data_IF_967339105320
#
_entry.id   IF_967339105320
#
_cell.length_a   1.000
_cell.length_b   1.000
_cell.length_c   1.000
_cell.angle_alpha   90.00
_cell.angle_beta   90.00
_cell.angle_gamma   90.00
#
_symmetry.space_group_name_H-M   'P 1'
#
loop_
_entity.id
_entity.type
_entity.pdbx_description
1 polymer ?
#
# COMPACT_ATOMS: atom_id res chain seq x y z
N UNK A 1 3.23 -33.56 35.14
CA UNK A 1 3.53 -33.75 33.74
C UNK A 1 3.68 -32.55 32.83
N UNK A 2 4.82 -32.21 32.41
CA UNK A 2 5.39 -30.83 31.69
C UNK A 2 5.18 -32.01 30.00
N UNK A 3 4.46 -31.61 29.30
CA UNK A 3 4.05 -31.71 28.35
C UNK A 3 4.74 -30.22 27.18
N UNK A 4 6.01 -29.55 27.23
CA UNK A 4 5.96 -29.13 26.58
C UNK A 4 6.49 -29.16 25.50
N UNK A 5 5.98 -29.52 24.30
CA UNK A 5 5.56 -29.99 23.08
C UNK A 5 6.99 -28.86 22.23
N UNK A 6 7.90 -29.89 22.61
CA UNK A 6 9.12 -29.51 22.11
C UNK A 6 9.16 -29.70 20.55
N UNK A 7 9.25 -28.78 19.54
CA UNK A 7 8.82 -29.13 18.02
C UNK A 7 10.59 -29.96 17.99
N UNK A 8 10.09 -30.79 17.62
CA UNK A 8 11.57 -32.02 17.37
C UNK A 8 12.51 -31.27 16.31
N UNK A 9 14.01 -30.93 16.87
CA UNK A 9 15.47 -30.91 16.07
C UNK A 9 15.17 -32.01 14.74
N UNK A 10 14.34 -33.03 14.88
CA UNK A 10 14.18 -33.74 13.31
C UNK A 10 13.11 -33.02 12.42
N UNK A 11 11.91 -32.28 13.01
CA UNK A 11 10.85 -31.63 11.97
C UNK A 11 11.45 -30.46 11.15
N UNK A 12 12.35 -29.71 12.43
CA UNK A 12 13.06 -28.13 11.68
C UNK A 12 13.97 -29.11 10.71
N UNK A 13 14.73 -30.11 10.92
CA UNK A 13 15.95 -30.61 9.88
C UNK A 13 15.57 -31.43 8.34
N UNK A 14 13.78 -31.85 8.68
CA UNK A 14 13.50 -32.20 7.48
C UNK A 14 12.81 -31.37 6.68
N UNK A 15 12.52 -30.04 7.31
CA UNK A 15 11.94 -29.06 6.72
C UNK A 15 12.92 -27.96 5.95
N UNK A 16 14.36 -28.07 6.77
CA UNK A 16 15.73 -27.23 6.23
C UNK A 16 15.99 -28.31 4.52
N UNK A 17 15.76 -29.64 5.10
CA UNK A 17 16.43 -30.34 3.83
C UNK A 17 15.40 -30.34 2.85
N UNK A 18 14.14 -30.11 2.60
CA UNK A 18 13.58 -30.24 1.80
C UNK A 18 13.77 -29.15 0.46
N UNK A 19 13.94 -27.75 1.14
CA UNK A 19 14.30 -26.58 0.99
C UNK A 19 15.75 -26.84 0.39
N UNK A 20 16.94 -27.21 0.88
CA UNK A 20 18.15 -27.62 0.21
C UNK A 20 18.49 -28.50 -0.60
N UNK A 21 17.23 -29.39 -0.57
CA UNK A 21 17.01 -30.52 -1.47
C UNK A 21 16.71 -30.30 -3.02
N UNK A 22 15.97 -28.52 -2.76
CA UNK A 22 15.03 -28.27 -4.14
C UNK A 22 13.90 -28.92 -4.59
N UNK A 23 13.24 -29.35 -3.31
CA UNK A 23 11.78 -30.19 -3.33
C UNK A 23 10.55 -29.23 -4.29
N UNK A 24 10.13 -30.03 -5.48
CA UNK A 24 9.25 -28.98 -6.07
C UNK A 24 8.31 -28.64 -5.49
N UNK A 25 7.51 -29.05 -4.54
CA UNK A 25 5.97 -28.33 -3.78
C UNK A 25 6.50 -27.39 -2.85
N UNK A 26 7.57 -27.95 -2.43
CA UNK A 26 8.37 -26.22 -1.32
C UNK A 26 8.56 -25.28 -2.30
N UNK A 27 9.40 -25.45 -3.29
CA UNK A 27 10.02 -24.10 -4.20
C UNK A 27 8.70 -23.86 -5.15
N UNK A 28 7.46 -24.17 -5.17
CA UNK A 28 6.55 -23.56 -5.66
C UNK A 28 5.13 -23.33 -5.23
N UNK A 29 5.54 -23.43 -3.91
CA UNK A 29 4.25 -22.98 -2.93
C UNK A 29 3.53 -21.50 -3.16
N UNK A 30 4.64 -20.60 -3.63
CA UNK A 30 3.85 -19.40 -3.80
C UNK A 30 4.79 -18.73 -5.03
N UNK A 31 3.25 -18.90 -6.30
CA UNK A 31 3.66 -18.35 -7.21
C UNK A 31 3.89 -17.17 -7.94
N UNK A 32 4.18 -15.78 -6.87
CA UNK A 32 4.62 -14.68 -6.97
C UNK A 32 6.14 -14.71 -6.42
N UNK A 33 6.54 -15.57 -6.19
CA UNK A 33 8.16 -15.85 -5.54
C UNK A 33 8.90 -16.79 -6.44
N UNK A 34 10.13 -16.06 -7.10
CA UNK A 34 10.99 -16.90 -8.04
C UNK A 34 11.81 -17.56 -7.15
N UNK A 35 12.06 -18.89 -6.83
CA UNK A 35 12.73 -19.80 -6.13
C UNK A 35 14.15 -19.83 -6.21
N UNK A 36 14.92 -19.45 -7.55
CA UNK A 36 15.73 -19.65 -7.63
C UNK A 36 16.66 -18.59 -6.93
N UNK A 37 15.92 -17.37 -6.89
CA UNK A 37 16.74 -16.22 -6.52
C UNK A 37 16.98 -16.58 -4.66
N UNK A 38 18.11 -15.64 -3.75
CA UNK A 38 18.60 -15.86 -3.26
C UNK A 38 18.13 -15.73 -2.05
N UNK A 39 17.02 -14.37 -1.89
CA UNK A 39 15.88 -13.56 -1.47
C UNK A 39 14.93 -14.74 -1.01
N UNK A 40 14.45 -15.23 -2.12
CA UNK A 40 13.33 -16.39 -1.74
C UNK A 40 13.86 -17.59 -1.28
N UNK A 41 15.19 -18.18 -1.41
CA UNK A 41 15.59 -19.21 -0.73
C UNK A 41 15.71 -19.10 1.04
N UNK A 42 16.36 -17.48 1.15
CA UNK A 42 16.53 -17.49 2.26
C UNK A 42 14.84 -17.18 3.21
N UNK A 43 14.19 -16.62 2.30
CA UNK A 43 12.66 -16.52 2.87
C UNK A 43 12.12 -17.69 3.47
N UNK A 44 12.32 -18.25 2.44
CA UNK A 44 11.30 -19.99 2.68
C UNK A 44 12.25 -20.46 3.70
N UNK A 45 13.41 -20.41 4.36
CA UNK A 45 13.82 -21.29 5.06
C UNK A 45 13.70 -20.93 6.26
N UNK A 46 13.55 -19.73 6.46
CA UNK A 46 12.81 -18.93 7.66
C UNK A 46 11.25 -19.08 7.76
N UNK A 47 10.42 -19.22 6.90
CA UNK A 47 9.13 -19.40 6.47
C UNK A 47 8.97 -21.16 7.20
N UNK A 48 9.95 -21.74 7.01
CA UNK A 48 10.25 -23.28 7.36
C UNK A 48 10.13 -23.51 8.48
N UNK A 49 10.58 -22.79 9.18
CA UNK A 49 11.34 -22.99 10.73
C UNK A 49 10.59 -22.14 11.15
N UNK A 50 9.88 -21.34 11.22
CA UNK A 50 8.63 -20.14 11.62
C UNK A 50 7.35 -21.36 11.64
N UNK A 51 7.00 -21.63 10.75
CA UNK A 51 6.12 -22.83 10.68
C UNK A 51 6.05 -23.96 11.69
N UNK A 52 6.66 -24.88 11.98
CA UNK A 52 7.31 -25.60 12.73
C UNK A 52 6.88 -25.13 13.99
N UNK A 53 7.92 -23.59 14.46
CA UNK A 53 8.22 -23.79 15.60
C UNK A 53 6.70 -23.05 16.39
N UNK A 54 5.90 -21.88 15.11
CA UNK A 54 4.96 -21.51 15.35
C UNK A 54 3.75 -22.26 15.84
N UNK A 55 3.49 -23.68 15.09
CA UNK A 55 2.49 -24.95 15.44
C UNK A 55 2.80 -25.16 16.73
N UNK A 56 3.90 -25.62 17.24
CA UNK A 56 4.18 -25.40 18.56
C UNK A 56 3.98 -25.01 19.56
N UNK A 57 3.70 -23.90 19.59
CA UNK A 57 3.19 -22.70 20.44
C UNK A 57 1.86 -22.68 20.59
N UNK A 58 1.14 -23.53 19.70
CA UNK A 58 -0.63 -23.36 19.54
C UNK A 58 -0.84 -24.26 20.67
N UNK A 59 -2.31 -24.04 21.23
CA UNK A 59 -2.50 -25.61 22.05
C UNK A 59 -2.66 -26.81 21.50
N UNK A 60 -3.13 -27.89 22.04
CA UNK A 60 -3.24 -28.93 21.07
C UNK A 60 -4.40 -29.19 20.45
N UNK A 61 -5.63 -28.80 21.04
CA UNK A 61 -7.01 -28.51 19.84
C UNK A 61 -7.14 -27.47 18.96
N UNK A 62 -6.59 -26.14 19.01
CA UNK A 62 -6.05 -25.93 18.23
C UNK A 62 -5.36 -26.30 16.52
N UNK A 63 -4.19 -26.58 17.07
CA UNK A 63 -3.00 -27.36 16.00
C UNK A 63 -3.77 -28.61 15.58
N UNK A 64 -4.73 -29.41 16.22
CA UNK A 64 -5.47 -30.62 15.28
C UNK A 64 -6.15 -30.29 14.37
N UNK A 65 -7.28 -29.12 15.23
CA UNK A 65 -7.97 -28.48 14.29
C UNK A 65 -7.25 -28.06 12.42
N UNK A 66 -6.15 -27.10 12.96
CA UNK A 66 -5.36 -26.75 11.67
C UNK A 66 -4.81 -28.10 10.68
N UNK A 67 -4.11 -29.28 11.22
CA UNK A 67 -3.76 -29.80 10.69
C UNK A 67 -4.38 -30.75 9.73
N UNK A 68 -6.30 -30.88 10.50
CA UNK A 68 -7.03 -31.24 9.81
C UNK A 68 -8.02 -30.73 8.61
N UNK A 69 -7.57 -29.84 8.75
CA UNK A 69 -8.14 -28.66 7.96
C UNK A 69 -9.43 -27.89 8.34
N UNK A 70 -10.01 -28.37 9.69
CA UNK A 70 -11.34 -27.91 10.32
C UNK A 70 -10.83 -26.11 10.50
N UNK A 71 -9.83 -25.80 10.57
CA UNK A 71 -9.18 -24.19 10.62
C UNK A 71 -8.32 -24.08 10.14
N UNK A 72 -8.25 -22.91 9.27
CA UNK A 72 -6.70 -22.37 8.82
C UNK A 72 -6.26 -21.39 9.44
N UNK A 73 -5.00 -21.65 10.03
CA UNK A 73 -4.17 -20.76 10.70
C UNK A 73 -3.12 -19.53 9.83
N UNK A 74 -3.27 -18.87 9.17
CA UNK A 74 -3.29 -18.03 8.35
C UNK A 74 -1.34 -17.75 8.64
N UNK A 75 -0.49 -17.26 7.81
CA UNK A 75 0.86 -16.27 7.66
C UNK A 75 1.65 -17.20 9.22
N UNK A 76 1.40 -19.01 9.46
CA UNK A 76 2.35 -19.46 9.90
C UNK A 76 3.54 -19.65 9.44
N UNK A 77 3.62 -18.92 8.54
CA UNK A 77 5.42 -18.92 8.52
C UNK A 77 6.06 -17.37 9.13
N UNK A 78 5.19 -16.72 9.89
CA UNK A 78 5.81 -15.64 10.15
C UNK A 78 5.19 -15.84 12.05
N UNK A 79 3.65 -15.92 12.00
CA UNK A 79 3.10 -15.79 13.57
C UNK A 79 2.50 -16.91 13.81
N UNK A 80 2.91 -17.41 15.22
CA UNK A 80 3.08 -16.99 15.97
C UNK A 80 4.33 -16.67 16.90
N UNK A 81 5.52 -17.24 16.03
CA UNK A 81 6.99 -17.40 16.19
C UNK A 81 7.52 -16.35 16.33
N UNK A 82 7.08 -15.24 15.36
CA UNK A 82 7.71 -14.49 15.21
C UNK A 82 6.37 -13.04 15.54
N UNK A 83 5.78 -12.18 16.36
CA UNK A 83 4.44 -11.26 16.92
C UNK A 83 4.44 -10.43 15.91
N UNK A 84 4.76 -10.91 14.43
CA UNK A 84 4.39 -9.44 13.49
C UNK A 84 3.23 -9.37 13.29
N UNK A 85 2.22 -8.33 13.15
CA UNK A 85 1.40 -7.96 12.29
C UNK A 85 0.74 -8.41 11.32
N UNK A 86 -0.31 -8.29 11.16
CA UNK A 86 -0.77 -8.55 9.38
C UNK A 86 -0.74 -7.47 8.99
N UNK A 87 -2.08 -6.98 8.39
CA UNK A 87 -2.29 -5.42 7.95
C UNK A 87 -2.16 -4.32 8.67
N UNK A 88 -1.96 -2.99 7.77
CA UNK A 88 -1.85 -1.76 8.46
C UNK A 88 -2.34 -0.79 7.88
N UNK A 89 -2.92 0.32 7.95
CA UNK A 89 -3.12 1.56 7.53
C UNK A 89 -2.27 2.70 8.14
N UNK A 90 -0.95 2.33 7.98
CA UNK A 90 -0.06 3.55 8.55
C UNK A 90 -0.53 5.45 8.65
N UNK A 91 -0.72 5.87 9.35
CA UNK A 91 -0.82 7.13 9.72
C UNK A 91 0.19 8.05 8.60
N UNK A 92 0.50 7.92 7.49
CA UNK A 92 1.55 8.61 6.37
C UNK A 92 1.69 9.97 6.51
N UNK A 93 0.36 10.85 6.49
CA UNK A 93 -0.08 12.14 7.34
C UNK A 93 0.86 13.02 8.00
N UNK A 94 1.00 12.27 8.87
CA UNK A 94 1.80 12.14 10.78
C UNK A 94 3.14 12.09 10.19
N UNK A 95 3.32 10.91 9.45
CA UNK A 95 4.85 10.28 8.98
C UNK A 95 5.38 11.50 8.17
N UNK A 96 4.35 12.33 6.86
CA UNK A 96 5.33 13.02 6.05
C UNK A 96 5.33 14.05 6.56
N UNK A 97 3.91 14.39 7.41
CA UNK A 97 3.83 16.87 7.80
C UNK A 97 4.94 16.51 9.36
N UNK A 98 5.42 15.38 9.99
CA UNK A 98 6.06 16.19 11.22
C UNK A 98 7.87 15.72 10.64
N UNK A 99 7.75 14.65 9.87
CA UNK A 99 9.06 13.70 9.74
C UNK A 99 9.19 12.21 10.10
N UNK A 100 9.97 11.57 9.90
CA UNK A 100 10.23 10.26 10.69
C UNK A 100 11.76 9.96 10.53
N UNK A 101 12.17 8.63 11.19
CA UNK A 101 13.62 7.99 11.34
C UNK A 101 13.61 6.82 10.27
N UNK A 102 14.16 6.61 9.67
CA UNK A 102 14.54 5.67 8.80
C UNK A 102 15.61 4.85 8.61
N UNK A 103 15.66 3.93 9.54
CA UNK A 103 16.97 3.73 9.57
C UNK A 103 17.92 4.29 10.53
N UNK A 104 18.59 4.62 9.68
CA UNK A 104 19.85 5.71 10.03
C UNK A 104 19.49 7.40 9.71
N UNK A 105 19.05 7.30 8.70
CA UNK A 105 18.28 8.89 8.40
C UNK A 105 17.42 9.55 8.98
N UNK A 106 17.60 10.82 9.30
CA UNK A 106 16.50 11.83 10.04
C UNK A 106 15.83 12.10 8.63
N UNK A 107 14.50 12.13 8.53
CA UNK A 107 13.45 12.88 7.17
C UNK A 107 13.29 13.74 7.86
N UNK A 108 12.60 14.87 7.10
CA UNK A 108 12.35 16.11 7.34
C UNK A 108 11.04 16.04 6.26
N UNK A 109 10.13 17.01 6.79
CA UNK A 109 8.81 17.03 6.00
C UNK A 109 9.37 17.40 4.11
N UNK A 110 8.70 16.72 3.60
CA UNK A 110 8.84 16.78 2.23
C UNK A 110 8.23 18.04 1.33
N UNK A 111 9.68 18.08 0.49
CA UNK A 111 9.47 20.27 -0.01
C UNK A 111 8.57 19.78 -1.61
N UNK A 112 8.00 18.74 -2.21
CA UNK A 112 7.18 18.66 -3.24
C UNK A 112 6.70 17.36 -3.27
N UNK A 113 6.27 17.35 -4.23
CA UNK A 113 5.29 15.95 -4.70
C UNK A 113 5.93 14.58 -5.07
N UNK A 114 7.08 14.95 -5.46
CA UNK A 114 8.08 13.80 -6.31
C UNK A 114 8.84 13.09 -5.15
N UNK A 115 9.03 14.30 -3.95
CA UNK A 115 10.34 13.63 -2.68
C UNK A 115 9.07 13.03 -2.09
N UNK A 116 7.65 13.71 -1.79
CA UNK A 116 7.15 12.76 -1.23
C UNK A 116 6.82 11.59 -1.57
N UNK A 117 6.50 11.10 -2.78
CA UNK A 117 5.63 10.04 -3.28
C UNK A 117 7.41 8.84 -3.37
N UNK A 118 8.14 9.21 -3.12
CA UNK A 118 9.51 8.70 -2.80
C UNK A 118 9.94 8.41 -1.67
N UNK A 119 9.59 9.18 -0.54
CA UNK A 119 9.48 8.64 0.61
C UNK A 119 8.66 8.16 0.85
N UNK A 120 7.13 8.22 0.70
CA UNK A 120 5.91 6.67 1.00
C UNK A 120 6.85 5.32 0.12
N UNK A 121 7.06 5.23 -1.03
CA UNK A 121 7.83 4.20 -1.44
C UNK A 121 8.94 3.79 -0.38
N UNK A 122 9.67 4.40 0.28
CA UNK A 122 10.48 3.72 1.21
C UNK A 122 10.09 3.46 2.56
N UNK A 123 8.35 4.30 3.01
CA UNK A 123 8.41 3.89 4.09
C UNK A 123 7.27 2.02 4.11
N UNK A 124 7.04 2.37 2.66
CA UNK A 124 6.02 1.17 2.60
C UNK A 124 6.76 0.00 2.28
N UNK A 125 8.04 0.37 1.96
CA UNK A 125 9.58 -0.97 1.69
C UNK A 125 9.87 -1.57 3.24
N UNK A 126 9.75 -0.55 4.44
CA UNK A 126 10.11 -0.85 5.76
C UNK A 126 9.24 -1.51 6.75
N UNK A 127 7.86 -0.84 6.21
CA UNK A 127 6.87 -1.53 6.77
C UNK A 127 6.34 -2.60 6.69
N UNK A 128 6.07 -2.69 5.11
CA UNK A 128 5.99 -4.41 4.51
C UNK A 128 6.88 -5.67 5.05
N UNK A 129 8.41 -4.80 5.70
CA UNK A 129 9.46 -5.56 6.43
C UNK A 129 9.22 -6.05 7.68
N UNK A 130 8.30 -5.49 8.14
CA UNK A 130 7.87 -5.27 9.81
C UNK A 130 6.44 -5.93 9.88
N UNK A 131 5.80 -6.22 8.68
CA UNK A 131 4.46 -6.86 8.88
C UNK A 131 4.61 -7.97 7.61
N UNK A 132 3.49 -9.29 7.78
CA UNK A 132 3.22 -10.21 6.76
C UNK A 132 1.78 -9.99 5.96
N UNK A 133 1.24 -9.03 6.10
CA UNK A 133 0.35 -8.51 5.43
C UNK A 133 0.54 -7.19 4.44
N UNK A 134 -0.77 -6.94 3.73
CA UNK A 134 -1.11 -5.61 2.82
C UNK A 134 -1.29 -4.52 3.42
N UNK A 135 0.04 -3.31 3.18
CA UNK A 135 -0.34 -1.83 3.44
C UNK A 135 -1.92 -1.38 2.49
N UNK A 136 -1.93 -0.33 3.35
CA UNK A 136 -2.51 0.53 2.85
C UNK A 136 -2.35 2.34 2.84
N UNK A 137 -3.38 3.09 1.63
CA UNK A 137 -2.75 4.50 1.74
C UNK A 137 -3.89 5.48 1.80
N UNK A 138 -4.42 5.73 2.52
CA UNK A 138 -5.90 6.41 2.69
C UNK A 138 -6.11 7.74 2.34
N UNK A 139 -6.16 7.79 1.04
CA UNK A 139 -6.54 9.26 0.18
C UNK A 139 -5.14 10.03 -0.12
N UNK A 140 -4.69 9.16 -1.05
CA UNK A 140 -3.59 9.93 -1.54
C UNK A 140 -3.80 11.01 -2.27
N UNK A 141 -4.94 11.62 -2.93
CA UNK A 141 -4.86 12.37 -3.34
C UNK A 141 -4.92 13.42 -2.27
N UNK A 142 -5.70 13.66 -1.70
CA UNK A 142 -5.42 14.49 -0.01
C UNK A 142 -4.11 14.52 0.60
N UNK A 143 -3.69 13.52 0.88
CA UNK A 143 -2.28 13.39 1.68
C UNK A 143 -1.25 13.83 0.71
N UNK A 144 -1.31 13.79 -0.82
CA UNK A 144 -0.13 14.39 -1.55
C UNK A 144 -0.48 16.13 -1.87
N UNK A 145 -1.49 16.17 -1.45
CA UNK A 145 -2.04 17.71 -1.99
C UNK A 145 -1.18 18.95 -1.67
N UNK A 146 -0.84 19.09 -0.05
CA UNK A 146 0.07 19.86 0.64
C UNK A 146 1.47 19.72 -0.43
N UNK A 147 1.80 18.92 -0.26
CA UNK A 147 3.42 18.61 -1.98
C UNK A 147 3.12 18.95 -2.60
N UNK A 148 2.17 18.60 -3.68
CA UNK A 148 1.60 19.19 -4.74
C UNK A 148 1.85 20.88 -4.40
N UNK A 149 0.87 21.49 -3.81
CA UNK A 149 0.79 22.99 -3.60
C UNK A 149 2.04 23.09 -3.57
N UNK A 150 3.26 22.74 -2.80
CA UNK A 150 4.55 22.94 -2.80
C UNK A 150 5.08 23.25 -3.96
N UNK A 151 5.07 22.16 -4.68
CA UNK A 151 6.00 21.89 -6.03
C UNK A 151 5.38 23.39 -7.16
N UNK A 152 3.71 23.41 -6.91
CA UNK A 152 3.02 24.80 -7.14
C UNK A 152 3.41 25.59 -7.67
N UNK A 153 3.61 26.09 -5.69
CA UNK A 153 4.27 27.57 -5.44
C UNK A 153 5.74 27.78 -5.97
N UNK A 154 6.44 26.77 -6.16
CA UNK A 154 8.03 26.70 -6.33
C UNK A 154 8.13 26.94 -8.07
N UNK A 155 6.95 26.08 -8.74
CA UNK A 155 7.00 26.95 -10.39
C UNK A 155 6.26 27.66 -10.58
N UNK A 156 5.34 29.00 -10.05
CA UNK A 156 5.19 30.11 -9.73
C UNK A 156 6.47 30.73 -9.21
N UNK A 157 7.01 30.87 -8.45
CA UNK A 157 8.45 31.70 -8.05
C UNK A 157 9.08 31.71 -9.67
N UNK A 158 9.45 30.15 -9.73
CA UNK A 158 10.75 29.82 -10.58
C UNK A 158 10.21 31.01 -12.62
N UNK A 159 8.46 30.99 -12.57
CA UNK A 159 8.15 31.77 -13.69
C UNK A 159 8.11 32.98 -13.48
N UNK A 160 7.92 33.18 -12.36
CA UNK A 160 7.86 35.12 -12.04
C UNK A 160 9.29 35.42 -12.75
N UNK A 161 10.47 34.68 -12.59
CA UNK A 161 11.99 35.39 -12.92
C UNK A 161 11.78 35.78 -14.32
N UNK A 162 11.04 35.33 -15.07
CA UNK A 162 11.10 34.99 -16.76
C UNK A 162 10.12 35.74 -17.04
N UNK A 163 8.72 35.42 -16.56
CA UNK A 163 7.65 35.65 -17.54
C UNK A 163 6.89 37.12 -16.60
N UNK A 164 6.82 37.96 -16.90
CA UNK A 164 6.32 39.44 -16.44
C UNK A 164 4.50 39.33 -16.46
N UNK A 165 4.02 38.63 -16.96
CA UNK A 165 2.49 38.88 -17.46
C UNK A 165 2.28 37.54 -16.35
N UNK A 166 0.98 38.00 -14.92
CA UNK A 166 0.62 36.89 -14.45
C UNK A 166 -0.03 35.73 -14.48
N UNK A 167 -0.53 36.04 -15.68
CA UNK A 167 -1.97 34.88 -16.29
C UNK A 167 -1.00 33.85 -17.03
N UNK A 168 0.14 34.09 -17.66
CA UNK A 168 0.75 33.67 -18.44
C UNK A 168 1.91 32.73 -17.40
N UNK A 169 2.45 33.15 -16.13
CA UNK A 169 2.77 32.43 -15.02
C UNK A 169 1.84 31.38 -14.81
N UNK A 170 1.16 32.34 -14.37
CA UNK A 170 0.05 31.08 -13.44
C UNK A 170 -0.60 29.42 -14.61
N UNK A 171 -0.17 29.86 -15.62
CA UNK A 171 -0.44 28.83 -16.40
C UNK A 171 0.48 27.75 -17.19
N UNK A 172 1.93 28.49 -16.75
CA UNK A 172 2.85 28.00 -16.78
C UNK A 172 3.05 26.92 -16.21
N UNK A 173 2.63 27.56 -14.85
CA UNK A 173 3.08 26.64 -13.77
C UNK A 173 2.16 25.64 -13.62
N UNK A 174 0.65 25.57 -13.74
CA UNK A 174 0.12 24.65 -13.62
C UNK A 174 0.39 23.65 -14.48
N UNK A 175 0.85 23.79 -15.66
CA UNK A 175 1.36 22.81 -16.71
C UNK A 175 2.48 22.43 -16.32
N UNK A 176 3.76 22.54 -15.69
CA UNK A 176 4.58 22.52 -15.15
C UNK A 176 3.87 21.24 -13.64
N UNK A 177 3.27 22.08 -12.96
CA UNK A 177 3.02 20.97 -11.76
C UNK A 177 2.55 19.97 -12.29
N UNK A 178 1.31 19.94 -13.23
CA UNK A 178 0.86 18.66 -13.75
C UNK A 178 1.95 17.57 -14.35
N UNK A 179 2.97 17.83 -14.86
CA UNK A 179 3.95 17.21 -15.84
C UNK A 179 4.59 16.71 -14.05
N UNK A 180 5.13 17.39 -13.05
CA UNK A 180 5.76 16.78 -12.21
C UNK A 180 5.06 16.14 -11.44
N UNK A 181 3.39 16.29 -10.72
CA UNK A 181 2.59 15.01 -10.66
C UNK A 181 2.31 14.17 -11.56
N UNK A 182 2.61 14.03 -12.72
CA UNK A 182 2.27 12.90 -13.55
C UNK A 182 3.58 11.95 -12.88
N UNK A 183 4.62 12.69 -13.10
CA UNK A 183 5.92 12.20 -13.28
C UNK A 183 6.63 11.47 -12.10
N UNK A 184 5.81 11.97 -10.87
CA UNK A 184 6.49 11.45 -9.42
C UNK A 184 5.04 10.49 -8.82
N UNK A 185 4.19 10.39 -9.87
CA UNK A 185 2.76 8.93 -9.99
C UNK A 185 3.57 8.00 -10.65
N UNK A 186 4.10 7.84 -11.83
CA UNK A 186 4.72 7.29 -12.51
C UNK A 186 6.24 6.40 -11.65
N UNK A 187 6.90 7.21 -11.40
CA UNK A 187 8.20 6.99 -10.42
C UNK A 187 7.54 5.68 -9.09
N UNK A 188 6.53 6.55 -8.59
CA UNK A 188 5.84 5.91 -7.75
C UNK A 188 5.21 4.04 -7.96
N UNK A 189 4.69 4.00 -9.23
CA UNK A 189 3.77 3.11 -9.62
C UNK A 189 5.44 2.07 -10.08
N UNK A 190 6.19 2.98 -10.50
CA UNK A 190 7.37 1.77 -11.02
C UNK A 190 8.36 1.13 -9.65
N UNK A 191 8.38 1.85 -8.49
CA UNK A 191 9.14 1.93 -7.57
C UNK A 191 8.23 0.91 -6.94
N UNK A 192 7.30 1.09 -6.79
CA UNK A 192 6.20 -0.15 -6.01
C UNK A 192 7.04 -1.83 -6.47
N UNK A 193 6.85 -1.35 -7.79
CA UNK A 193 6.64 -2.53 -8.64
C UNK A 193 8.38 -3.27 -8.74
N UNK A 194 8.97 -2.96 -8.61
CA UNK A 194 10.75 -2.92 -8.60
C UNK A 194 11.32 -3.37 -7.05
N UNK A 195 10.33 -2.61 -6.07
CA UNK A 195 10.74 -2.82 -4.57
C UNK A 195 10.76 -4.55 -4.64
N UNK A 196 11.93 -5.00 -3.75
CA UNK A 196 11.66 -6.20 -3.38
C UNK A 196 11.97 -6.08 -1.95
N UNK A 197 10.67 -6.86 -0.73
CA UNK A 197 10.89 -6.62 0.37
C UNK A 197 11.48 -7.41 1.34
N UNK A 198 11.55 -7.94 2.90
CA UNK A 198 12.50 -8.68 3.22
C UNK A 198 11.44 -9.73 3.30
N UNK A 199 10.45 -9.99 2.70
CA UNK A 199 9.24 -11.46 2.48
C UNK A 199 9.85 -11.72 1.16
N UNK A 200 10.89 -11.28 0.37
CA UNK A 200 11.08 -12.00 -1.01
C UNK A 200 10.37 -11.65 -1.95
N UNK A 201 9.17 -10.41 -1.94
CA UNK A 201 8.19 -10.39 -3.18
C UNK A 201 8.10 -8.76 -3.02
N UNK A 202 7.20 -8.18 -4.28
CA UNK A 202 6.80 -7.08 -4.45
C UNK A 202 5.91 -6.53 -3.26
N UNK A 203 6.09 -5.57 -2.28
CA UNK A 203 5.00 -5.22 -1.52
C UNK A 203 3.33 -5.27 -1.70
N UNK A 204 2.65 -5.69 -0.97
CA UNK A 204 1.27 -5.45 -1.15
C UNK A 204 0.72 -4.63 -1.04
N UNK A 205 0.62 -3.37 -2.00
CA UNK A 205 -0.11 -1.88 -1.11
C UNK A 205 -1.12 -1.54 -1.77
N UNK A 206 -2.38 -1.24 -1.58
CA UNK A 206 -3.60 -0.52 -1.51
C UNK A 206 -3.48 0.98 -1.49
N UNK A 207 -3.83 1.73 -2.41
CA UNK A 207 -4.28 2.89 -2.48
C UNK A 207 -5.94 3.43 -2.81
N UNK A 208 -6.00 3.97 -2.15
CA UNK A 208 -7.79 5.02 -2.18
C UNK A 208 -7.52 6.13 -2.41
N UNK A 209 -8.48 7.06 -3.44
CA UNK A 209 -8.49 8.56 -3.82
C UNK A 209 -9.74 8.63 -4.14
N UNK A 210 -10.35 9.87 -4.62
CA UNK A 210 -11.43 10.05 -5.53
C UNK A 210 -12.08 11.83 -4.93
N UNK A 211 -12.12 11.09 -3.50
CA UNK A 211 -12.54 12.49 -2.76
C UNK A 211 -12.23 14.35 -2.73
N UNK A 212 -10.64 14.13 -3.02
CA UNK A 212 -10.15 15.27 -3.06
C UNK A 212 -11.36 16.33 -4.25
N UNK A 213 -11.24 17.33 -4.37
CA UNK A 213 -12.23 17.99 -5.33
C UNK A 213 -11.39 19.44 -5.74
N UNK A 214 -10.41 19.52 -5.16
CA UNK A 214 -9.00 20.73 -5.64
C UNK A 214 -8.81 20.25 -6.93
N UNK A 215 -8.26 21.48 -7.71
CA UNK A 215 -7.33 21.31 -9.03
C UNK A 215 -6.12 20.03 -8.47
N UNK A 216 -5.47 20.19 -7.88
CA UNK A 216 -4.03 19.29 -7.79
C UNK A 216 -4.52 17.50 -7.21
N UNK A 217 -5.62 17.94 -6.13
CA UNK A 217 -6.55 16.62 -6.27
C UNK A 217 -6.76 15.55 -7.24
N UNK A 218 -7.39 16.80 -8.71
CA UNK A 218 -8.00 16.18 -9.57
C UNK A 218 -6.74 15.96 -10.30
N UNK A 219 -5.64 16.70 -10.68
CA UNK A 219 -4.35 16.24 -11.37
C UNK A 219 -3.89 14.70 -10.50
N UNK A 220 -4.04 14.88 -9.48
CA UNK A 220 -3.43 13.38 -8.93
C UNK A 220 -4.01 12.13 -8.96
N UNK A 221 -5.18 12.33 -8.97
CA UNK A 221 -6.31 11.77 -9.32
C UNK A 221 -6.18 11.11 -10.91
N UNK A 222 -5.79 11.98 -11.50
CA UNK A 222 -6.47 12.06 -13.43
C UNK A 222 -4.66 11.49 -13.68
N UNK A 223 -3.41 11.69 -12.73
CA UNK A 223 -2.33 10.80 -13.32
C UNK A 223 -2.24 9.26 -12.69
N UNK A 224 -2.79 9.37 -11.28
CA UNK A 224 -3.10 7.62 -10.97
C UNK A 224 -3.62 7.01 -12.21
N UNK A 225 -4.75 7.43 -12.76
CA UNK A 225 -5.25 6.60 -13.39
C UNK A 225 -4.38 6.60 -14.62
N UNK A 226 -3.86 7.84 -15.77
CA UNK A 226 -2.96 7.92 -16.93
C UNK A 226 -1.93 6.57 -16.72
N UNK A 227 -1.19 7.02 -15.55
CA UNK A 227 -0.42 5.61 -15.82
C UNK A 227 -0.19 4.40 -15.57
N UNK A 228 -1.46 4.17 -14.45
CA UNK A 228 -1.66 2.99 -14.96
C UNK A 228 -2.83 2.32 -15.91
N UNK A 229 -3.38 3.21 -17.07
CA UNK A 229 -3.99 2.85 -18.48
C UNK A 229 -2.73 2.57 -19.10
N UNK A 230 -1.88 3.59 -19.17
CA UNK A 230 -0.25 3.41 -19.91
C UNK A 230 -0.09 2.12 -19.51
N UNK A 231 0.03 1.80 -18.14
CA UNK A 231 0.52 0.54 -17.79
C UNK A 231 2.07 0.32 -17.88
N UNK A 232 3.09 -0.61 -17.49
CA UNK A 232 4.17 -0.89 -17.34
C UNK A 232 4.68 -1.76 -18.90
N UNK A 233 5.29 -1.28 -19.49
CA UNK A 233 6.05 -2.05 -21.08
C UNK A 233 4.30 -2.23 -21.32
N UNK A 234 3.27 -1.87 -21.26
CA UNK A 234 1.59 -1.89 -22.15
C UNK A 234 1.50 -2.79 -20.93
N UNK A 235 2.23 -3.30 -20.13
CA UNK A 235 1.15 -4.53 -19.21
C UNK A 235 0.54 -3.85 -17.99
N UNK A 236 -0.50 -4.30 -17.42
CA UNK A 236 -1.34 -4.19 -16.26
C UNK A 236 -0.73 -4.15 -14.97
N UNK A 237 0.10 -3.32 -14.63
CA UNK A 237 0.40 -3.67 -13.29
C UNK A 237 -0.42 -3.95 -11.85
N UNK A 238 0.41 -4.75 -11.24
CA UNK A 238 0.00 -5.53 -10.13
C UNK A 238 -0.52 -5.23 -9.15
N UNK A 239 0.32 -3.93 -8.65
CA UNK A 239 0.40 -2.72 -7.42
C UNK A 239 1.11 -1.75 -8.05
N UNK A 240 0.01 -0.59 -7.52
CA UNK A 240 -0.91 -0.69 -5.65
C UNK A 240 -1.91 -1.06 -6.60
N UNK A 241 -2.89 -1.81 -5.56
CA UNK A 241 -4.30 -1.83 -5.96
C UNK A 241 -5.15 -0.73 -5.78
N UNK A 242 -5.93 0.12 -6.52
CA UNK A 242 -6.36 1.35 -6.56
C UNK A 242 -7.92 1.11 -6.30
N UNK A 243 -8.21 2.11 -5.44
CA UNK A 243 -9.86 2.33 -4.74
C UNK A 243 -10.30 3.43 -4.91
N UNK A 244 -10.91 3.47 -6.01
CA UNK A 244 -11.64 4.74 -6.18
C UNK A 244 -13.13 4.96 -5.19
N UNK A 245 -12.91 5.94 -4.26
CA UNK A 245 -14.01 6.48 -3.41
C UNK A 245 -14.80 7.34 -4.33
N UNK A 246 -16.62 6.47 -4.13
CA UNK A 246 -17.23 7.18 -5.27
C UNK A 246 -18.16 7.45 -3.67
N UNK A 247 -18.92 9.08 -3.85
CA UNK A 247 -19.52 10.00 -3.07
C UNK A 247 -20.09 10.89 -3.78
N UNK A 248 -21.57 11.15 -3.25
CA UNK A 248 -22.48 12.15 -3.53
C UNK A 248 -22.70 13.22 -3.12
N UNK A 249 -22.19 14.17 -4.81
CA UNK A 249 -22.17 15.59 -4.37
C UNK A 249 -20.56 15.64 -5.38
N UNK A 250 -19.22 15.04 -5.18
CA UNK A 250 -18.50 14.45 -5.45
C UNK A 250 -17.87 13.80 -6.62
N UNK A 251 -18.24 12.77 -7.18
CA UNK A 251 -18.13 12.33 -8.27
C UNK A 251 -19.15 10.99 -8.71
N UNK A 252 -20.37 11.41 -8.07
CA UNK A 252 -21.30 10.36 -8.43
C UNK A 252 -22.07 10.38 -9.74
N UNK A 253 -22.19 11.20 -9.74
CA UNK A 253 -23.50 11.54 -10.83
C UNK A 253 -22.86 13.14 -11.80
N UNK A 254 -23.50 13.43 -13.16
CA UNK A 254 -23.66 14.11 -14.11
C UNK A 254 -23.85 15.70 -13.16
N UNK A 255 -22.66 16.38 -13.14
CA UNK A 255 -22.43 17.99 -12.99
C UNK A 255 -21.99 17.81 -11.17
N UNK A 256 -21.45 16.88 -10.87
CA UNK A 256 -20.62 16.72 -9.53
C UNK A 256 -18.80 17.33 -10.55
N UNK A 257 -18.37 17.53 -9.09
CA UNK A 257 -16.84 18.02 -9.43
C UNK A 257 -15.97 17.47 -10.40
N UNK A 258 -15.77 15.94 -9.66
CA UNK A 258 -14.83 14.90 -10.16
C UNK A 258 -15.54 13.80 -10.88
N UNK A 259 -16.86 14.25 -11.39
CA UNK A 259 -17.58 13.25 -12.61
C UNK A 259 -17.36 12.70 -14.04
N UNK A 260 -15.99 13.91 -14.09
CA UNK A 260 -14.68 13.44 -15.28
C UNK A 260 -13.96 12.69 -14.54
N UNK A 261 -13.61 12.52 -14.06
CA UNK A 261 -12.50 11.86 -13.08
C UNK A 261 -13.28 10.28 -13.01
N UNK A 262 -14.59 10.19 -12.61
CA UNK A 262 -14.92 8.81 -12.61
C UNK A 262 -15.22 8.15 -13.53
N UNK A 263 -15.17 8.86 -14.85
CA UNK A 263 -15.77 8.23 -15.98
C UNK A 263 -13.99 7.78 -16.24
N UNK A 264 -13.40 8.34 -15.76
CA UNK A 264 -11.64 8.19 -16.59
C UNK A 264 -11.53 6.72 -15.46
N UNK A 265 -11.70 6.74 -14.25
CA UNK A 265 -12.04 5.65 -13.46
C UNK A 265 -12.42 4.38 -14.03
N UNK A 266 -13.37 4.52 -14.34
CA UNK A 266 -14.53 3.43 -14.93
C UNK A 266 -13.53 2.63 -16.18
N UNK A 267 -12.90 3.59 -17.53
CA UNK A 267 -12.19 3.51 -18.31
C UNK A 267 -10.83 2.31 -18.23
N UNK A 268 -9.80 3.38 -17.24
CA UNK A 268 -8.92 2.82 -16.69
C UNK A 268 -9.03 0.98 -15.84
N UNK A 269 -10.39 1.09 -15.65
CA UNK A 269 -10.97 -0.03 -14.53
C UNK A 269 -11.41 -0.94 -15.80
N UNK A 270 -11.60 -0.83 -17.03
CA UNK A 270 -12.60 -2.21 -18.16
C UNK A 270 -10.73 -2.39 -18.69
N UNK A 271 -9.69 -1.26 -18.86
CA UNK A 271 -8.35 -1.97 -19.74
C UNK A 271 -7.64 -2.53 -18.75
N UNK A 272 -7.53 -1.97 -17.26
CA UNK A 272 -6.22 -2.84 -16.25
C UNK A 272 -6.97 -3.21 -15.03
N UNK A 273 -8.47 -3.52 -14.96
CA UNK A 273 -8.91 -3.94 -14.22
C UNK A 273 -9.23 -3.20 -13.02
N UNK A 274 -8.17 -2.28 -12.38
CA UNK A 274 -8.25 -0.81 -11.06
C UNK A 274 -8.58 0.42 -12.09
N UNK A 275 -8.86 0.92 -11.33
CA UNK A 275 -9.48 0.97 -10.03
C UNK A 275 -10.88 0.00 -9.58
N UNK A 276 -10.96 -0.49 -8.43
CA UNK A 276 -11.69 -0.73 -8.04
C UNK A 276 -12.64 0.41 -7.42
N UNK A 277 -14.28 0.11 -7.15
CA UNK A 277 -15.07 1.15 -6.76
C UNK A 277 -15.75 0.76 -5.85
N UNK A 278 -15.60 1.87 -4.59
CA UNK A 278 -16.31 1.79 -3.29
C UNK A 278 -17.01 2.77 -2.98
N UNK A 279 -17.93 2.36 -3.10
CA UNK A 279 -19.29 2.94 -2.45
C UNK A 279 -18.86 3.97 -0.64
N UNK A 280 -19.05 5.51 -1.26
CA UNK A 280 -18.49 5.85 0.54
C UNK A 280 -19.75 6.19 1.12
N UNK A 281 -21.05 6.39 0.50
CA UNK A 281 -22.11 6.01 1.48
C UNK A 281 -22.59 5.48 2.47
N UNK A 282 -22.53 3.90 1.16
CA UNK A 282 -22.61 2.62 2.28
C UNK A 282 -21.31 2.63 3.35
N UNK A 283 -19.76 3.12 3.16
CA UNK A 283 -19.22 2.99 4.08
C UNK A 283 -19.38 3.54 5.35
N UNK A 284 -20.12 5.09 5.10
CA UNK A 284 -20.25 5.48 6.19
C UNK A 284 -21.45 5.21 7.11
N UNK A 285 -22.74 4.66 6.45
CA UNK A 285 -23.48 3.54 6.84
C UNK A 285 -23.28 2.23 8.23
N UNK A 286 -22.01 1.82 7.51
CA UNK A 286 -21.08 0.65 8.11
C UNK A 286 -20.46 1.23 9.21
N UNK A 287 -19.88 2.57 9.37
CA UNK A 287 -18.82 2.96 9.96
C UNK A 287 -18.92 4.46 10.60
N UNK A 288 -20.33 4.29 11.31
CA UNK A 288 -20.34 5.57 11.91
C UNK A 288 -19.76 6.88 11.46
N UNK A 289 -20.53 7.00 10.37
CA UNK A 289 -20.19 8.61 9.43
C UNK A 289 -18.68 8.14 9.02
N UNK A 290 -17.93 7.24 9.40
CA UNK A 290 -16.47 7.40 9.13
C UNK A 290 -16.25 6.88 7.20
N UNK A 291 -15.22 7.26 6.60
CA UNK A 291 -14.67 7.25 5.60
C UNK A 291 -13.29 6.30 5.95
N UNK A 292 -13.29 4.81 5.80
CA UNK A 292 -12.20 4.14 6.79
C UNK A 292 -11.80 3.14 5.03
N UNK A 293 -10.26 3.39 4.51
CA UNK A 293 -9.91 3.10 3.39
C UNK A 293 -9.89 1.18 4.11
N UNK A 294 -10.14 0.02 2.95
CA UNK A 294 -9.90 -1.32 3.77
C UNK A 294 -8.08 -1.01 4.13
N UNK A 295 -7.44 -1.96 4.80
CA UNK A 295 -6.65 -2.41 4.61
C UNK A 295 -6.19 -3.77 3.63
N UNK A 296 -4.98 -3.95 2.88
CA UNK A 296 -4.31 -4.82 2.37
C UNK A 296 -5.53 -4.60 1.19
N UNK A 297 -5.93 -6.27 0.97
CA UNK A 297 -7.20 -6.54 0.20
C UNK A 297 -8.19 -5.98 0.54
N UNK A 298 -9.29 -6.14 1.78
CA UNK A 298 -10.29 -5.58 1.88
C UNK A 298 -10.34 -6.03 3.78
N UNK A 299 -9.67 -5.92 4.26
CA UNK A 299 -9.81 -5.78 5.89
C UNK A 299 -10.03 -4.46 6.19
N UNK A 300 -11.57 -4.88 7.05
CA UNK A 300 -12.16 -3.05 7.20
C UNK A 300 -11.89 -2.99 8.65
N UNK A 301 -11.25 -1.98 9.40
CA UNK A 301 -11.21 -1.55 11.03
C UNK A 301 -12.44 -0.93 11.57
N UNK A 302 -12.65 -1.20 12.82
CA UNK A 302 -14.17 -0.32 12.97
C UNK A 302 -13.66 0.91 13.46
N UNK A 303 -14.81 2.00 13.69
CA UNK A 303 -14.54 2.95 13.97
C UNK A 303 -13.74 2.95 15.55
N UNK A 304 -13.01 3.71 15.48
CA UNK A 304 -12.37 4.00 17.17
C UNK A 304 -11.82 4.89 17.42
N UNK A 305 -12.17 5.96 18.79
CA UNK A 305 -12.15 6.79 18.78
C UNK A 305 -10.88 6.78 20.05
N UNK A 306 -10.28 8.10 20.08
CA UNK A 306 -8.91 7.79 20.88
C UNK A 306 -9.52 8.84 22.39
N UNK A 307 -8.50 9.02 23.46
CA UNK A 307 -8.67 9.42 24.33
C UNK A 307 -9.02 10.88 24.41
N UNK A 308 -9.28 11.95 23.56
CA UNK A 308 -9.94 12.42 23.60
C UNK A 308 -11.32 12.51 22.56
N UNK A 309 -11.39 11.49 22.32
CA UNK A 309 -12.78 11.56 21.68
C UNK A 309 -13.22 11.65 19.90
N UNK A 310 -12.02 12.00 19.52
CA UNK A 310 -11.90 12.03 17.79
C UNK A 310 -12.04 10.84 17.59
N UNK A 311 -12.28 10.60 16.27
CA UNK A 311 -11.81 9.55 15.19
C UNK A 311 -10.86 9.02 14.74
N UNK A 312 -9.88 8.20 15.29
CA UNK A 312 -8.85 7.82 14.26
C UNK A 312 -9.24 6.93 12.84
N UNK A 313 -8.34 7.43 11.65
CA UNK A 313 -8.60 6.92 10.49
C UNK A 313 -7.77 6.21 9.73
N UNK A 314 -6.74 5.86 10.70
CA UNK A 314 -5.79 5.78 9.79
C UNK A 314 -4.67 5.54 11.09
#
# INVERSE_FOLDING_TARGET
>A
METTSHASAHEISIAVNKIINKDPQTLSENGNKDSRTFIVQRDLLCGAISRVLGVSMLPDEVRNAHERGVIHIHDLDRSPFLPMPNCSLPDFEFLLSHGFQLGNARITTPQSVSVATTLLVQLIGAISGEQYGGISIHEIDKLLEPYAEKTFRKNVALYEEVIKDRDNVTSAAIKKTSKDIYDAIQAFEYQINTLTTAAAQTPFISVSFGLGTSWLCKQIQSSLLDVRKKGMDGKTAIFPKLLYLIDNGVNHSPGDPNYDVKKKAMECSRERIYPDMISVPRLRDLKDGQTITPMGCRSSLHPWQDLDGRYVVT
#
